data_IF_723894665190
#
_entry.id   IF_723894665190
#
_cell.length_a   1.000
_cell.length_b   1.000
_cell.length_c   1.000
_cell.angle_alpha   90.00
_cell.angle_beta   90.00
_cell.angle_gamma   90.00
#
_symmetry.space_group_name_H-M   'P 1'
#
loop_
_entity.id
_entity.type
_entity.pdbx_description
1 polymer ?
#
# COMPACT_ATOMS: atom_id res chain seq x y z
N UNK A 1 -13.16 -6.48 6.06
CA UNK A 1 -12.19 -6.17 5.55
C UNK A 1 -11.33 -6.47 4.70
N UNK A 2 -11.37 -6.43 3.47
CA UNK A 2 -10.42 -6.82 2.58
C UNK A 2 -8.67 -6.55 2.88
N UNK A 3 -8.30 -8.09 2.99
CA UNK A 3 -6.68 -8.13 2.67
C UNK A 3 -5.80 -7.47 1.72
N UNK A 4 -4.98 -6.69 2.34
CA UNK A 4 -4.35 -5.49 1.84
C UNK A 4 -3.67 -4.09 2.34
N UNK A 5 -3.04 -3.63 1.81
CA UNK A 5 -2.57 -1.95 2.07
C UNK A 5 -3.15 -1.32 2.75
N UNK A 6 -4.86 -0.84 2.10
CA UNK A 6 -5.65 -0.06 3.35
C UNK A 6 -5.50 -0.60 4.48
N UNK A 7 -6.03 -2.36 4.60
CA UNK A 7 -6.60 -3.01 5.89
C UNK A 7 -5.21 -2.96 7.24
N UNK A 8 -4.02 -3.09 6.45
CA UNK A 8 -2.79 -2.96 7.46
C UNK A 8 -2.48 -1.54 7.84
N UNK A 9 -2.75 -0.96 7.14
CA UNK A 9 -2.34 0.77 6.97
C UNK A 9 -3.69 1.12 8.28
N UNK A 10 -4.50 0.64 8.26
CA UNK A 10 -6.03 0.90 9.30
C UNK A 10 -5.52 0.39 10.70
N UNK A 11 -4.77 -0.90 11.10
CA UNK A 11 -4.40 -1.50 11.72
C UNK A 11 -3.58 -0.64 12.69
N UNK A 12 -2.57 -0.55 11.82
CA UNK A 12 -1.36 0.59 11.94
C UNK A 12 -1.73 1.62 12.89
N UNK A 13 -2.39 2.69 11.79
CA UNK A 13 -3.15 3.48 12.37
C UNK A 13 -3.67 4.25 13.14
N UNK A 14 -4.88 2.99 13.96
CA UNK A 14 -5.91 3.19 14.86
C UNK A 14 -4.99 2.75 16.18
N UNK A 15 -4.30 1.64 16.20
CA UNK A 15 -3.51 1.36 16.73
C UNK A 15 -2.65 2.38 17.69
N UNK A 16 -1.77 2.93 16.84
CA UNK A 16 -0.77 3.95 17.05
C UNK A 16 -1.57 5.27 17.75
N UNK A 17 -2.61 5.75 17.20
CA UNK A 17 -2.91 6.77 17.99
C UNK A 17 -4.21 6.29 19.00
N UNK A 18 -4.63 5.07 19.39
CA UNK A 18 -5.59 5.05 20.47
C UNK A 18 -4.47 5.03 21.71
N UNK A 19 -2.83 4.42 21.53
CA UNK A 19 -2.10 4.95 22.21
C UNK A 19 -1.43 6.34 22.84
N UNK A 20 -1.67 7.41 21.35
CA UNK A 20 -1.68 8.52 21.90
C UNK A 20 -2.95 9.41 22.55
N UNK A 21 -3.88 8.22 22.79
CA UNK A 21 -5.01 8.59 23.76
C UNK A 21 -6.30 9.29 22.75
N UNK A 22 -6.15 8.71 21.29
CA UNK A 22 -7.55 8.85 20.41
C UNK A 22 -8.47 7.35 21.26
N UNK A 23 -9.90 7.51 20.93
CA UNK A 23 -10.83 6.26 20.55
C UNK A 23 -11.36 6.06 19.38
N UNK A 24 -10.37 5.37 18.79
CA UNK A 24 -10.64 4.97 17.42
C UNK A 24 -12.17 3.60 17.25
N UNK A 25 -12.69 3.82 16.44
CA UNK A 25 -13.45 3.01 15.78
C UNK A 25 -13.33 2.55 14.30
N UNK A 26 -13.42 1.69 13.78
CA UNK A 26 -13.40 1.43 12.52
C UNK A 26 -14.48 0.63 11.74
N UNK A 27 -15.58 1.64 11.43
CA UNK A 27 -16.35 1.12 10.35
C UNK A 27 -15.81 0.49 8.73
N UNK A 28 -16.24 -0.68 8.66
CA UNK A 28 -15.87 -1.66 7.29
C UNK A 28 -16.99 -2.16 7.02
N UNK A 29 -16.49 -2.43 5.24
CA UNK A 29 -17.83 -3.65 4.58
C UNK A 29 -17.11 -4.88 4.71
N UNK A 30 -18.05 -5.63 3.63
CA UNK A 30 -18.01 -6.91 2.98
C UNK A 30 -16.34 -7.15 2.29
N UNK A 31 -16.28 -8.57 2.52
CA UNK A 31 -15.23 -9.00 1.52
C UNK A 31 -15.82 -9.57 0.55
N UNK A 32 -15.79 -9.78 -0.39
CA UNK A 32 -16.44 -10.75 -1.73
C UNK A 32 -15.81 -12.12 -1.60
N UNK A 33 -16.61 -13.30 -1.66
CA UNK A 33 -16.41 -14.56 -1.19
C UNK A 33 -14.78 -15.13 -1.67
N UNK A 34 -14.17 -14.77 -2.72
CA UNK A 34 -12.83 -14.94 -3.15
C UNK A 34 -11.83 -14.06 -2.89
N UNK A 35 -12.16 -13.24 -1.62
CA UNK A 35 -11.09 -12.43 -1.21
C UNK A 35 -11.40 -12.69 0.38
N UNK A 36 -9.83 -12.50 1.02
CA UNK A 36 -9.27 -12.80 2.54
C UNK A 36 -9.80 -11.61 3.22
N UNK A 37 -10.35 -11.86 4.59
CA UNK A 37 -10.90 -10.97 5.25
C UNK A 37 -9.69 -10.90 6.35
N UNK A 38 -9.11 -9.70 6.22
CA UNK A 38 -8.14 -8.83 7.34
C UNK A 38 -8.70 -9.64 8.64
N UNK A 39 -10.07 -9.06 9.03
CA UNK A 39 -10.51 -9.41 10.17
C UNK A 39 -10.69 -10.87 10.52
N UNK A 40 -10.25 -12.05 9.65
CA UNK A 40 -10.07 -12.93 10.25
C UNK A 40 -8.88 -13.44 10.90
N UNK A 41 -8.13 -12.86 10.19
CA UNK A 41 -6.86 -13.34 10.51
C UNK A 41 -6.06 -12.72 11.39
N UNK A 42 -6.74 -10.73 11.67
CA UNK A 42 -5.58 -10.51 12.84
C UNK A 42 -6.59 -10.13 13.87
N UNK A 43 -5.98 -10.02 15.01
CA UNK A 43 -6.95 -9.34 16.49
C UNK A 43 -6.35 -7.55 15.94
N UNK A 44 -7.57 -6.84 15.63
CA UNK A 44 -7.34 -6.11 15.60
C UNK A 44 -8.01 -5.37 17.41
N UNK A 45 -6.82 -4.67 18.04
CA UNK A 45 -7.59 -3.97 18.94
C UNK A 45 -8.42 -3.13 19.34
N UNK A 46 -8.45 -2.78 18.27
CA UNK A 46 -10.08 -0.97 17.67
C UNK A 46 -10.40 -1.93 17.73
N UNK A 47 -12.35 -0.84 18.32
CA UNK A 47 -13.67 -1.14 18.09
C UNK A 47 -13.89 -1.33 16.39
N UNK A 48 -14.56 -2.11 16.18
CA UNK A 48 -14.49 -2.93 14.64
C UNK A 48 -16.71 -2.89 14.76
N UNK A 49 -16.73 -1.90 13.69
CA UNK A 49 -18.16 -1.80 13.35
C UNK A 49 -18.59 -2.29 11.94
N UNK A 50 -19.24 -3.24 11.20
CA UNK A 50 -19.56 -3.96 9.96
C UNK A 50 -20.71 -3.64 9.68
N UNK A 51 -20.89 -2.75 8.65
CA UNK A 51 -21.67 -1.91 7.79
C UNK A 51 -21.99 -2.95 6.59
N UNK A 52 -23.03 -3.62 7.04
CA UNK A 52 -23.77 -4.90 6.30
C UNK A 52 -24.02 -4.82 4.97
N UNK A 53 -24.28 -3.76 4.38
CA UNK A 53 -24.29 -3.60 2.86
C UNK A 53 -23.44 -2.54 2.27
N UNK A 54 -22.56 -2.42 2.77
CA UNK A 54 -21.16 -1.72 2.44
C UNK A 54 -20.38 -3.05 1.78
N UNK A 55 -20.55 -3.24 0.06
CA UNK A 55 -19.81 -4.05 -0.56
C UNK A 55 -18.84 -3.28 -2.10
N UNK A 56 -17.72 -4.02 -2.21
CA UNK A 56 -16.78 -3.46 -3.12
C UNK A 56 -17.59 -3.18 -4.70
N UNK A 57 -18.53 -3.81 -4.56
CA UNK A 57 -19.20 -4.10 -6.07
C UNK A 57 -20.37 -2.85 -6.07
N UNK A 58 -20.74 -1.84 -7.12
CA UNK A 58 -21.64 -1.01 -7.36
C UNK A 58 -22.76 -1.85 -7.24
N UNK A 59 -23.96 -0.93 -5.94
CA UNK A 59 -24.61 -1.84 -6.06
C UNK A 59 -25.82 -0.49 -5.17
N UNK A 60 -26.78 0.11 -6.28
CA UNK A 60 -27.61 1.18 -5.60
C UNK A 60 -28.20 1.61 -4.32
N UNK A 61 -29.05 0.00 -4.42
CA UNK A 61 -29.86 0.32 -2.96
C UNK A 61 -28.91 -0.28 -2.00
N UNK A 62 -28.28 -1.38 -2.14
CA UNK A 62 -27.28 -1.35 -0.60
C UNK A 62 -26.14 -0.42 -0.67
N UNK A 63 -25.75 0.55 -1.65
CA UNK A 63 -25.11 1.94 -1.66
C UNK A 63 -25.79 2.91 -0.44
N UNK A 64 -27.67 3.04 -1.05
CA UNK A 64 -28.39 3.54 -0.19
C UNK A 64 -28.19 3.22 1.44
N UNK A 65 -28.32 1.27 1.77
CA UNK A 65 -28.51 1.37 2.74
C UNK A 65 -27.34 1.09 3.63
N UNK A 66 -26.02 1.44 2.75
CA UNK A 66 -24.87 1.47 3.90
C UNK A 66 -25.13 3.26 4.15
N UNK A 67 -25.61 3.76 3.35
CA UNK A 67 -25.02 5.20 3.86
C UNK A 67 -25.96 5.20 4.79
N UNK A 68 -27.20 5.02 5.13
CA UNK A 68 -28.05 4.80 6.34
C UNK A 68 -27.25 4.72 7.09
N UNK A 69 -26.55 3.02 7.29
CA UNK A 69 -26.28 2.38 8.30
C UNK A 69 -24.82 3.33 8.88
N UNK A 70 -23.99 3.74 8.05
CA UNK A 70 -22.70 4.72 8.35
C UNK A 70 -23.39 5.61 8.72
N UNK A 71 -24.46 6.56 8.34
CA UNK A 71 -24.61 7.74 8.97
C UNK A 71 -25.30 7.53 10.23
N UNK A 72 -26.37 6.23 11.08
CA UNK A 72 -26.51 5.66 12.06
C UNK A 72 -25.38 5.45 13.31
N UNK A 73 -23.94 4.58 12.56
CA UNK A 73 -22.72 4.86 13.26
C UNK A 73 -22.59 6.23 13.57
N UNK A 74 -22.38 6.91 12.56
CA UNK A 74 -21.68 8.05 13.08
C UNK A 74 -22.43 9.25 14.26
N UNK A 75 -24.18 8.72 14.58
CA UNK A 75 -24.63 9.22 15.44
C UNK A 75 -24.68 8.70 16.91
N UNK A 76 -24.46 7.58 16.57
CA UNK A 76 -24.33 6.78 18.13
C UNK A 76 -23.06 7.16 18.45
N UNK A 77 -21.92 7.28 17.52
CA UNK A 77 -20.77 7.06 17.98
C UNK A 77 -20.28 8.55 18.33
N UNK A 78 -20.81 9.36 17.68
CA UNK A 78 -20.50 11.25 17.82
C UNK A 78 -19.01 11.30 17.92
N UNK A 79 -18.07 11.19 16.62
CA UNK A 79 -17.24 11.17 16.54
C UNK A 79 -16.80 12.72 16.43
N UNK A 80 -15.55 12.82 16.96
CA UNK A 80 -14.61 13.95 16.75
C UNK A 80 -14.76 14.56 15.53
N UNK A 81 -13.85 13.71 14.62
CA UNK A 81 -13.40 13.80 13.46
C UNK A 81 -13.88 12.45 12.63
N UNK A 82 -14.03 12.44 11.48
CA UNK A 82 -14.67 11.15 10.66
C UNK A 82 -12.86 10.96 9.89
N UNK A 83 -12.55 10.09 9.35
CA UNK A 83 -11.37 9.86 8.24
C UNK A 83 -12.44 8.78 7.65
N UNK A 84 -11.71 9.27 6.67
CA UNK A 84 -12.70 8.27 5.39
C UNK A 84 -11.47 7.77 4.41
N UNK A 85 -11.69 6.44 3.86
CA UNK A 85 -10.54 5.72 3.41
C UNK A 85 -10.87 4.91 1.86
N UNK A 86 -10.55 4.30 0.66
CA UNK A 86 -10.75 4.28 -0.32
C UNK A 86 -12.28 4.66 -1.40
N UNK A 87 -12.40 4.23 -2.37
CA UNK A 87 -13.22 5.21 -3.32
C UNK A 87 -14.54 4.91 -2.90
N UNK A 88 -15.38 3.92 -2.45
CA UNK A 88 -16.49 3.63 -2.36
C UNK A 88 -16.80 4.15 -0.69
N UNK A 89 -16.07 3.64 0.00
CA UNK A 89 -16.30 3.57 1.82
C UNK A 89 -15.87 5.18 1.93
N UNK A 90 -14.88 6.43 0.93
CA UNK A 90 -14.69 7.37 0.96
C UNK A 90 -15.75 8.16 0.98
N UNK A 91 -16.31 7.76 -0.09
CA UNK A 91 -17.71 9.21 -0.96
C UNK A 91 -19.07 8.68 -0.10
N UNK A 92 -19.05 7.49 0.63
CA UNK A 92 -20.36 7.20 1.20
C UNK A 92 -19.87 7.68 2.93
N UNK A 93 -18.90 7.71 3.49
CA UNK A 93 -18.51 8.28 4.34
C UNK A 93 -18.77 9.90 4.24
N UNK A 94 -17.98 10.09 3.59
CA UNK A 94 -17.92 11.58 3.65
C UNK A 94 -19.48 12.50 3.29
N UNK A 95 -20.79 12.07 2.83
CA UNK A 95 -21.68 12.06 2.63
C UNK A 95 -22.39 12.35 4.07
N UNK A 96 -22.35 10.38 4.59
CA UNK A 96 -22.87 10.31 5.62
C UNK A 96 -22.02 11.31 6.82
N UNK A 97 -21.06 11.75 7.21
CA UNK A 97 -20.70 12.92 8.37
C UNK A 97 -21.59 14.05 7.96
N UNK A 98 -21.08 14.49 6.90
CA UNK A 98 -21.53 16.18 6.21
C UNK A 98 -22.87 16.13 6.36
N UNK A 99 -23.74 14.84 6.20
CA UNK A 99 -25.14 14.71 6.31
C UNK A 99 -25.97 14.64 8.14
N UNK A 100 -24.68 14.33 9.04
CA UNK A 100 -24.96 14.42 10.36
C UNK A 100 -24.89 15.72 10.96
N UNK A 101 -23.59 15.77 10.79
CA UNK A 101 -23.41 17.83 10.72
C UNK A 101 -22.48 18.68 9.29
N UNK A 102 -22.50 19.38 9.32
CA UNK A 102 -21.38 20.47 8.46
C UNK A 102 -20.43 20.72 8.72
N UNK A 103 -20.82 20.75 10.57
CA UNK A 103 -19.34 21.19 11.22
C UNK A 103 -18.48 19.98 11.57
N UNK A 104 -19.01 19.09 11.29
CA UNK A 104 -17.96 17.50 11.65
C UNK A 104 -16.87 17.58 10.94
N UNK A 105 -15.82 17.90 11.11
CA UNK A 105 -14.66 17.49 10.54
C UNK A 105 -14.46 16.35 9.36
N UNK A 106 -13.98 16.13 8.12
CA UNK A 106 -13.90 15.22 7.63
C UNK A 106 -12.30 15.49 6.92
N UNK A 107 -11.68 14.76 7.66
CA UNK A 107 -10.68 13.76 6.66
C UNK A 107 -10.76 12.94 5.40
N UNK A 108 -10.01 13.00 4.35
CA UNK A 108 -9.97 11.85 2.99
C UNK A 108 -8.55 11.47 3.04
N UNK A 109 -8.11 10.42 3.31
CA UNK A 109 -6.96 9.73 2.76
C UNK A 109 -7.06 8.94 1.50
N UNK A 110 -6.15 9.46 0.97
CA UNK A 110 -5.87 8.67 -0.68
C UNK A 110 -4.81 7.88 -0.34
N UNK A 111 -4.52 6.83 -0.97
CA UNK A 111 -3.62 5.53 -0.46
C UNK A 111 -2.90 5.00 -1.69
N UNK A 112 -3.03 6.08 -2.89
CA UNK A 112 -2.13 5.83 -4.02
C UNK A 112 -3.30 6.30 -5.26
N UNK A 113 -2.79 5.83 -6.71
CA UNK A 113 -3.79 6.64 -7.71
C UNK A 113 -4.49 5.22 -8.33
N UNK A 114 -5.96 5.34 -8.01
CA UNK A 114 -6.62 4.38 -8.90
C UNK A 114 -7.34 4.77 -10.56
N UNK A 115 -6.63 5.85 -10.28
CA UNK A 115 -6.77 6.46 -11.69
C UNK A 115 -5.66 5.89 -13.02
N UNK A 116 -4.43 5.60 -12.98
CA UNK A 116 -3.89 4.99 -14.42
C UNK A 116 -3.27 3.44 -13.58
N UNK A 117 -3.63 3.14 -14.61
CA UNK A 117 -3.17 1.53 -14.58
C UNK A 117 -4.45 0.51 -14.17
N UNK A 118 -5.34 0.90 -13.02
CA UNK A 118 -6.41 0.27 -11.87
C UNK A 118 -7.48 -0.13 -13.35
N UNK A 119 -8.03 1.19 -13.88
CA UNK A 119 -9.85 1.36 -14.32
C UNK A 119 -9.68 1.57 -16.15
N UNK A 120 -10.22 1.14 -16.69
CA UNK A 120 -10.43 1.46 -18.29
C UNK A 120 -10.92 3.35 -18.10
N UNK A 121 -10.58 3.75 -19.15
CA UNK A 121 -10.28 5.42 -19.32
C UNK A 121 -11.79 6.09 -18.76
N UNK A 122 -12.64 5.55 -19.27
CA UNK A 122 -14.17 6.20 -19.13
C UNK A 122 -14.10 5.68 -17.45
N UNK A 123 -14.21 4.77 -17.03
CA UNK A 123 -14.34 4.76 -15.57
C UNK A 123 -13.46 5.72 -14.50
N UNK A 124 -11.99 6.04 -15.03
CA UNK A 124 -11.26 6.77 -14.55
C UNK A 124 -12.06 8.49 -14.55
N UNK A 125 -12.46 8.52 -15.61
CA UNK A 125 -12.83 9.84 -15.95
C UNK A 125 -14.30 10.43 -14.87
N UNK A 126 -15.21 9.06 -14.78
CA UNK A 126 -16.12 8.82 -13.70
C UNK A 126 -15.83 9.05 -12.43
N UNK A 127 -14.90 8.57 -11.85
CA UNK A 127 -14.24 8.46 -10.28
C UNK A 127 -13.59 10.33 -10.54
N UNK A 128 -13.08 10.82 -11.17
CA UNK A 128 -12.30 12.35 -11.13
C UNK A 128 -13.54 13.15 -10.84
N UNK A 129 -14.56 12.83 -11.55
CA UNK A 129 -15.88 13.63 -11.65
C UNK A 129 -16.66 13.77 -10.09
N UNK A 130 -16.38 12.22 -9.84
CA UNK A 130 -16.72 12.08 -8.63
C UNK A 130 -15.89 12.45 -7.17
N UNK A 131 -14.77 12.69 -7.17
CA UNK A 131 -13.53 13.06 -6.44
C UNK A 131 -13.85 14.57 -6.56
N UNK A 132 -13.77 15.10 -7.80
CA UNK A 132 -13.99 16.93 -7.58
C UNK A 132 -15.44 17.19 -7.11
N UNK A 133 -16.16 16.14 -6.86
CA UNK A 133 -17.18 16.88 -6.26
C UNK A 133 -17.29 16.38 -4.88
N UNK A 134 -16.88 15.12 -4.54
CA UNK A 134 -16.60 15.04 -3.27
C UNK A 134 -15.88 15.92 -2.47
N UNK A 135 -14.87 16.40 -2.80
CA UNK A 135 -13.71 17.54 -2.60
C UNK A 135 -14.68 18.36 -1.35
N UNK A 136 -16.07 18.88 -1.81
CA UNK A 136 -16.93 19.74 -1.29
C UNK A 136 -17.19 19.17 0.28
N UNK A 137 -17.05 17.89 0.57
CA UNK A 137 -17.40 17.04 1.85
C UNK A 137 -16.24 16.80 2.53
N UNK A 138 -15.03 17.02 1.97
CA UNK A 138 -13.68 17.07 2.43
C UNK A 138 -12.99 18.39 3.57
N UNK A 139 -12.98 18.19 4.33
CA UNK A 139 -12.38 19.66 5.21
C UNK A 139 -10.50 19.38 4.98
N UNK A 140 -10.02 18.24 5.11
CA UNK A 140 -8.53 17.96 4.88
C UNK A 140 -8.31 17.02 4.06
N UNK A 141 -7.82 16.75 2.83
CA UNK A 141 -7.11 15.58 2.07
C UNK A 141 -5.73 14.99 3.00
N UNK A 142 -5.75 13.53 3.21
CA UNK A 142 -4.17 13.52 3.23
C UNK A 142 -3.89 12.55 1.77
N UNK A 143 -2.78 13.06 1.37
CA UNK A 143 -1.77 11.70 0.25
C UNK A 143 -0.94 11.11 0.97
N UNK A 144 -0.50 10.15 0.95
CA UNK A 144 0.28 8.93 1.04
C UNK A 144 1.43 9.35 0.28
N UNK A 145 1.69 10.05 -0.29
CA UNK A 145 3.27 11.15 -1.20
C UNK A 145 2.36 11.99 -1.71
N UNK A 146 3.64 12.93 -2.05
CA UNK A 146 3.40 13.96 -2.58
C UNK A 146 3.07 13.27 -4.04
N UNK A 147 3.68 12.66 -5.00
CA UNK A 147 3.02 12.19 -5.92
C UNK A 147 2.22 11.88 -6.34
N UNK A 148 1.27 11.40 -5.87
CA UNK A 148 0.13 10.80 -4.57
C UNK A 148 -1.05 12.39 -5.05
N UNK A 149 -0.18 13.30 -3.80
CA UNK A 149 -1.20 14.80 -4.23
C UNK A 149 -0.75 14.95 -5.29
N UNK A 150 0.30 15.00 -6.55
CA UNK A 150 0.35 15.67 -7.63
C UNK A 150 -0.47 15.40 -8.78
N UNK A 151 -0.55 14.39 -8.74
CA UNK A 151 -1.48 13.30 -9.51
C UNK A 151 -2.79 13.93 -9.33
N UNK A 152 -3.34 13.50 -8.51
CA UNK A 152 -4.81 14.26 -7.93
C UNK A 152 -4.71 15.83 -8.41
N UNK A 153 -3.88 16.55 -7.92
CA UNK A 153 -4.50 18.27 -8.33
C UNK A 153 -4.22 17.98 -9.72
N UNK A 154 -3.11 17.45 -10.42
CA UNK A 154 -3.31 17.51 -12.00
C UNK A 154 -4.26 17.08 -12.58
N UNK A 155 -5.37 16.21 -12.10
CA UNK A 155 -6.35 16.22 -12.70
C UNK A 155 -7.82 16.66 -12.12
N UNK A 156 -7.63 18.00 -11.21
CA UNK A 156 -8.66 19.11 -10.59
C UNK A 156 -8.77 18.34 -9.36
N UNK A 157 -8.40 17.30 -8.59
CA UNK A 157 -9.08 16.42 -7.83
C UNK A 157 -8.52 17.60 -6.38
N UNK A 158 -9.64 18.26 -5.44
CA UNK A 158 -8.98 19.04 -4.67
C UNK A 158 -8.21 20.44 -4.41
N UNK A 159 -8.40 20.33 -5.46
CA UNK A 159 -7.14 21.70 -5.43
C UNK A 159 -7.39 22.60 -4.56
N UNK A 160 -8.59 23.02 -4.47
CA UNK A 160 -9.12 24.30 -3.15
C UNK A 160 -8.59 23.44 -1.60
N UNK A 161 -8.32 22.26 -1.72
CA UNK A 161 -8.31 21.40 -0.47
C UNK A 161 -7.10 21.97 0.37
N UNK A 162 -7.34 21.78 1.51
CA UNK A 162 -6.02 21.24 2.56
C UNK A 162 -5.60 20.16 2.69
N UNK A 163 -4.40 20.38 1.73
CA UNK A 163 -3.82 18.80 2.02
C UNK A 163 -2.22 18.70 2.79
N UNK A 164 -2.55 17.36 3.14
CA UNK A 164 -1.37 16.76 3.94
C UNK A 164 -0.86 15.64 3.29
N UNK A 165 0.41 15.79 3.57
CA UNK A 165 1.76 14.51 3.06
C UNK A 165 1.50 13.75 4.51
N UNK A 166 1.01 12.94 4.60
CA UNK A 166 1.08 11.65 5.57
C UNK A 166 1.32 10.02 5.19
N UNK A 167 2.64 10.22 5.13
CA UNK A 167 3.61 8.58 4.58
C UNK A 167 2.73 7.62 5.25
N UNK A 168 3.06 6.08 5.05
CA UNK A 168 2.30 5.20 5.57
C UNK A 168 3.74 4.68 6.49
N UNK A 169 3.57 4.84 7.57
CA UNK A 169 4.34 3.66 8.82
C UNK A 169 3.99 2.38 8.91
N UNK A 170 5.27 1.93 8.70
CA UNK A 170 5.11 0.45 9.63
C UNK A 170 5.89 0.06 11.27
N UNK A 171 5.69 -0.77 11.50
CA UNK A 171 6.12 -1.27 12.91
C UNK A 171 7.52 -1.56 12.74
N UNK A 172 8.50 -0.74 13.43
CA UNK A 172 10.11 -1.01 13.75
C UNK A 172 10.65 -2.04 13.99
N UNK A 173 10.68 -3.16 13.46
CA UNK A 173 11.28 -4.40 14.12
C UNK A 173 13.07 -4.08 14.96
N UNK A 174 13.48 -4.17 16.12
CA UNK A 174 14.87 -4.52 16.92
C UNK A 174 15.13 -5.38 16.83
N UNK A 175 15.00 -6.14 15.25
CA UNK A 175 15.54 -7.87 15.40
C UNK A 175 16.73 -7.92 14.91
N UNK A 176 17.63 -8.42 15.13
CA UNK A 176 19.59 -8.59 13.94
C UNK A 176 18.85 -8.98 13.36
N UNK A 177 19.73 -8.18 12.37
CA UNK A 177 19.43 -8.53 10.42
C UNK A 177 20.19 -9.29 10.18
N UNK A 178 19.97 -10.24 9.73
CA UNK A 178 20.73 -11.72 9.23
C UNK A 178 21.61 -11.27 7.93
N UNK A 179 22.85 -11.79 7.69
CA UNK A 179 23.97 -11.55 6.47
C UNK A 179 22.50 -11.81 5.58
N UNK A 180 23.29 -11.38 4.05
CA UNK A 180 22.62 -11.81 2.84
C UNK A 180 23.08 -13.12 2.74
N UNK A 181 22.63 -13.98 1.53
CA UNK A 181 22.66 -15.62 1.04
C UNK A 181 24.20 -15.52 0.48
N UNK A 182 24.89 -16.50 1.45
CA UNK A 182 26.36 -16.92 0.95
C UNK A 182 26.39 -17.48 -0.70
N UNK A 183 27.46 -17.21 -1.37
CA UNK A 183 27.89 -17.66 -2.54
C UNK A 183 27.55 -16.48 -3.92
N UNK A 184 27.45 -16.64 -5.33
CA UNK A 184 27.74 -15.50 -6.25
C UNK A 184 25.93 -15.66 -6.98
N UNK A 185 25.13 -16.25 -6.35
CA UNK A 185 23.60 -16.35 -6.70
C UNK A 185 22.70 -14.87 -5.86
N UNK A 186 21.63 -14.75 -6.77
CA UNK A 186 20.56 -14.20 -5.63
C UNK A 186 19.61 -14.59 -5.77
N UNK A 187 19.09 -14.62 -4.40
CA UNK A 187 17.42 -14.94 -3.69
C UNK A 187 16.43 -14.11 -3.32
N UNK A 188 15.75 -14.18 -4.88
CA UNK A 188 14.98 -13.30 -5.19
C UNK A 188 13.68 -13.28 -4.18
N UNK A 189 12.97 -12.19 -3.89
CA UNK A 189 11.63 -12.44 -3.16
C UNK A 189 10.39 -11.27 -3.78
N UNK A 190 9.59 -11.79 -4.30
CA UNK A 190 8.50 -11.07 -5.01
C UNK A 190 7.47 -11.36 -4.25
N UNK A 191 6.40 -10.20 -3.54
CA UNK A 191 5.59 -10.49 -2.85
C UNK A 191 4.13 -9.49 -3.57
N UNK A 192 3.06 -9.74 -3.36
CA UNK A 192 2.35 -9.14 -4.35
C UNK A 192 0.36 -9.90 -4.66
N UNK A 193 -0.51 -9.38 -5.08
CA UNK A 193 -1.55 -10.37 -5.77
C UNK A 193 -0.88 -10.01 -7.33
N UNK A 194 -1.29 -11.41 -7.74
CA UNK A 194 -1.07 -11.74 -8.87
C UNK A 194 -2.05 -10.82 -10.00
N UNK A 195 -2.39 -9.55 -10.83
CA UNK A 195 -3.27 -8.56 -10.82
C UNK A 195 -2.00 -8.02 -11.99
N UNK A 196 -2.73 -7.24 -12.98
CA UNK A 196 -1.71 -6.70 -13.96
C UNK A 196 -1.14 -5.42 -13.15
N UNK A 197 -1.60 -4.76 -12.71
CA UNK A 197 -0.95 -3.36 -12.04
C UNK A 197 -0.17 -3.94 -11.26
N UNK A 198 0.72 -4.54 -10.91
CA UNK A 198 1.56 -5.92 -9.85
C UNK A 198 2.44 -6.59 -11.22
N UNK A 199 2.24 -6.45 -12.18
CA UNK A 199 2.56 -7.10 -13.32
C UNK A 199 3.83 -8.19 -13.00
N UNK A 200 3.03 -9.73 -12.72
CA UNK A 200 3.73 -10.70 -12.23
C UNK A 200 4.78 -10.86 -13.27
N UNK A 201 4.00 -10.68 -15.11
CA UNK A 201 4.91 -11.09 -15.79
C UNK A 201 6.39 -10.32 -16.09
N UNK A 202 6.28 -9.35 -15.70
CA UNK A 202 7.48 -8.71 -16.07
C UNK A 202 8.79 -9.17 -15.29
N UNK A 203 8.04 -10.11 -14.00
CA UNK A 203 9.52 -10.75 -13.23
C UNK A 203 9.47 -11.53 -13.91
N UNK A 204 9.04 -12.61 -14.64
CA UNK A 204 9.29 -13.41 -15.26
C UNK A 204 10.24 -13.07 -16.45
N UNK A 205 9.71 -11.98 -17.04
CA UNK A 205 10.83 -11.60 -18.21
C UNK A 205 11.97 -10.76 -17.69
N UNK A 206 12.07 -10.28 -16.73
CA UNK A 206 13.62 -10.04 -15.79
C UNK A 206 13.68 -11.49 -15.46
N UNK A 207 13.77 -12.39 -15.26
CA UNK A 207 14.59 -13.77 -14.76
C UNK A 207 14.80 -14.36 -16.40
N UNK A 208 14.13 -14.56 -17.25
CA UNK A 208 14.03 -14.76 -19.11
C UNK A 208 15.77 -13.90 -19.18
N UNK A 209 15.38 -12.58 -18.94
CA UNK A 209 16.53 -11.90 -19.79
C UNK A 209 18.27 -12.18 -18.94
N UNK A 210 18.25 -12.23 -17.75
CA UNK A 210 19.10 -12.80 -16.98
C UNK A 210 20.02 -14.41 -17.57
N UNK A 211 18.95 -15.53 -18.02
CA UNK A 211 18.89 -16.36 -18.28
C UNK A 211 19.96 -16.35 -19.37
N UNK A 212 18.93 -15.77 -20.47
CA UNK A 212 19.58 -15.44 -22.14
C UNK A 212 21.10 -14.76 -22.41
N UNK A 213 21.77 -14.50 -20.99
CA UNK A 213 22.97 -13.43 -21.28
C UNK A 213 23.81 -14.04 -20.19
N UNK A 214 23.58 -14.49 -18.45
CA UNK A 214 24.53 -14.43 -17.59
C UNK A 214 24.40 -15.78 -17.08
N UNK A 215 25.53 -16.48 -16.62
CA UNK A 215 25.96 -17.45 -15.99
C UNK A 215 25.33 -17.28 -14.40
N UNK A 216 24.38 -16.35 -14.44
CA UNK A 216 24.49 -15.54 -13.14
C UNK A 216 23.01 -16.51 -12.59
N UNK A 217 23.16 -17.45 -11.43
CA UNK A 217 22.30 -18.40 -10.61
C UNK A 217 21.51 -17.70 -10.15
N UNK A 218 20.11 -17.00 -10.24
CA UNK A 218 19.37 -16.34 -9.70
C UNK A 218 18.08 -17.79 -9.60
N UNK A 219 17.31 -17.35 -8.13
CA UNK A 219 16.03 -18.02 -7.93
C UNK A 219 15.03 -16.93 -7.35
N UNK A 220 14.40 -17.10 -8.04
CA UNK A 220 12.52 -15.91 -7.59
C UNK A 220 11.93 -16.74 -6.68
N UNK A 221 11.42 -16.21 -5.65
CA UNK A 221 10.58 -16.69 -4.85
C UNK A 221 9.09 -15.73 -4.73
N UNK A 222 7.85 -15.97 -5.52
CA UNK A 222 6.48 -15.47 -5.77
C UNK A 222 5.95 -15.71 -5.09
N UNK A 223 5.26 -14.80 -3.87
CA UNK A 223 4.17 -14.85 -2.55
C UNK A 223 2.77 -14.02 -3.09
N UNK A 224 1.96 -14.90 -3.25
CA UNK A 224 0.63 -14.16 -3.24
C UNK A 224 -0.08 -14.80 -4.01
N UNK A 225 -1.75 -14.48 -4.48
CA UNK A 225 -2.73 -15.36 -5.37
C UNK A 225 -3.38 -14.04 -6.21
N UNK A 226 -3.97 -14.13 -7.01
CA UNK A 226 -4.90 -13.06 -7.76
C UNK A 226 -4.81 -13.68 -9.42
N UNK A 227 -6.23 -13.27 -10.00
CA UNK A 227 -6.53 -13.59 -11.23
C UNK A 227 -5.43 -14.28 -12.54
N UNK A 228 -4.02 -13.58 -12.36
CA UNK A 228 -3.29 -13.97 -12.94
C UNK A 228 -2.13 -15.23 -12.66
N UNK A 229 -2.44 -15.94 -11.21
CA UNK A 229 -1.73 -16.44 -11.05
C UNK A 229 -1.77 -18.04 -11.62
N UNK A 230 -2.48 -18.18 -12.26
CA UNK A 230 -2.20 -19.75 -13.13
C UNK A 230 -1.56 -19.23 -14.33
N UNK A 231 -1.48 -17.99 -14.80
CA UNK A 231 -1.33 -18.14 -16.33
C UNK A 231 0.01 -17.77 -16.05
N UNK A 232 0.88 -17.09 -15.27
CA UNK A 232 1.81 -16.87 -14.64
C UNK A 232 2.57 -17.82 -14.29
N UNK A 233 2.22 -18.94 -13.97
CA UNK A 233 2.66 -20.58 -13.20
C UNK A 233 2.55 -21.34 -14.21
N UNK A 234 1.95 -21.13 -15.50
CA UNK A 234 2.15 -21.97 -17.05
C UNK A 234 2.83 -21.10 -17.61
N UNK A 235 3.54 -19.85 -18.06
CA UNK A 235 4.54 -19.62 -18.59
C UNK A 235 5.64 -19.38 -18.10
N UNK A 236 6.27 -19.66 -16.10
CA UNK A 236 7.04 -19.97 -15.88
C UNK A 236 8.14 -21.27 -15.99
N UNK A 237 7.51 -22.23 -16.51
CA UNK A 237 7.93 -23.56 -17.09
C UNK A 237 9.52 -23.20 -17.31
N UNK A 238 10.51 -24.18 -16.41
CA UNK A 238 11.77 -24.06 -16.67
C UNK A 238 12.66 -22.95 -16.63
N UNK A 239 12.16 -22.08 -15.62
CA UNK A 239 11.97 -20.67 -14.93
C UNK A 239 12.54 -21.02 -13.40
N UNK A 240 13.72 -20.42 -13.13
CA UNK A 240 14.12 -20.74 -11.52
C UNK A 240 13.27 -19.95 -10.61
N UNK A 241 11.89 -20.37 -11.20
CA UNK A 241 10.62 -19.46 -10.02
C UNK A 241 9.66 -20.38 -9.38
N UNK A 242 9.57 -20.12 -7.99
CA UNK A 242 8.91 -20.92 -6.36
C UNK A 242 7.73 -20.01 -6.86
N UNK A 243 6.83 -20.75 -6.81
CA UNK A 243 5.11 -20.61 -6.01
C UNK A 243 4.65 -20.56 -4.94
N UNK A 244 4.23 -20.10 -4.12
CA UNK A 244 4.18 -19.94 -2.30
C UNK A 244 2.72 -20.53 -2.60
N UNK A 245 1.80 -19.55 -3.39
CA UNK A 245 0.40 -18.89 -2.86
C UNK A 245 0.18 -18.07 -1.89
N UNK A 246 -0.75 -17.43 -1.76
CA UNK A 246 -0.96 -16.72 -0.43
C UNK A 246 -0.60 -17.03 0.70
N UNK A 247 0.20 -16.29 1.37
CA UNK A 247 0.90 -16.16 3.25
C UNK A 247 0.62 -15.16 3.93
N UNK A 248 0.01 -15.48 4.77
CA UNK A 248 -0.34 -14.70 6.32
C UNK A 248 0.71 -13.58 6.24
N UNK A 249 1.90 -14.20 7.14
CA UNK A 249 2.72 -13.38 6.84
C UNK A 249 4.83 -13.54 5.76
N UNK A 250 4.54 -12.76 4.74
CA UNK A 250 5.00 -13.39 3.88
C UNK A 250 6.06 -12.88 3.91
N UNK A 251 6.68 -12.09 5.27
CA UNK A 251 7.83 -11.33 5.53
C UNK A 251 8.75 -12.30 6.70
N UNK A 252 8.37 -13.21 7.05
CA UNK A 252 8.51 -14.59 8.20
C UNK A 252 10.03 -14.78 7.81
N UNK A 253 10.00 -15.38 6.96
CA UNK A 253 11.81 -15.92 6.53
C UNK A 253 12.18 -15.06 5.31
N UNK A 254 11.62 -13.52 5.20
CA UNK A 254 12.35 -12.48 4.34
C UNK A 254 13.67 -12.81 4.53
N UNK A 255 14.22 -12.82 5.79
CA UNK A 255 15.77 -13.59 5.96
C UNK A 255 16.42 -14.24 5.01
N UNK A 256 15.72 -14.83 4.49
CA UNK A 256 16.71 -15.97 3.72
C UNK A 256 16.87 -15.41 2.35
N UNK A 257 16.21 -14.43 1.76
CA UNK A 257 16.26 -13.92 0.32
C UNK A 257 17.68 -12.67 0.92
N UNK A 258 17.77 -12.40 -0.37
CA UNK A 258 19.07 -11.49 -0.56
C UNK A 258 18.01 -9.41 -1.23
N UNK A 259 17.57 -9.94 -1.82
CA UNK A 259 16.32 -8.60 -2.06
C UNK A 259 15.24 -8.72 -2.51
N UNK A 260 14.01 -7.61 -2.38
CA UNK A 260 12.50 -7.67 -2.96
C UNK A 260 12.72 -7.02 -4.10
N UNK A 261 11.67 -7.74 -5.08
CA UNK A 261 11.54 -7.54 -6.53
C UNK A 261 10.07 -6.74 -6.08
N UNK A 262 10.26 -5.22 -7.31
CA UNK A 262 9.30 -4.50 -7.58
C UNK A 262 8.36 -4.60 -8.98
N UNK A 263 7.87 -5.30 -9.27
CA UNK A 263 7.39 -5.02 -11.04
C UNK A 263 6.24 -4.26 -11.05
N UNK A 264 5.65 -3.81 -10.32
CA UNK A 264 4.73 -2.94 -10.21
C UNK A 264 4.32 -1.81 -11.49
N UNK A 265 3.34 -1.44 -12.06
CA UNK A 265 3.05 -0.56 -13.24
C UNK A 265 2.35 0.87 -12.19
N UNK A 266 2.13 0.94 -11.31
CA UNK A 266 2.38 1.97 -10.67
C UNK A 266 1.52 1.72 -9.06
N UNK A 267 1.85 2.75 -8.38
CA UNK A 267 2.09 2.18 -6.71
C UNK A 267 1.28 3.73 -6.25
N UNK A 268 1.10 3.29 -4.51
CA UNK A 268 1.31 4.87 -3.62
C UNK A 268 2.50 5.06 -3.14
N UNK A 269 2.49 4.18 -1.89
CA UNK A 269 3.43 3.80 -1.16
C UNK A 269 3.41 2.18 -0.70
N UNK A 270 4.56 1.39 -1.65
CA UNK A 270 4.30 -0.22 -1.02
C UNK A 270 4.73 -0.75 0.05
N UNK A 271 3.64 -0.96 0.97
CA UNK A 271 3.85 -1.64 1.99
C UNK A 271 4.83 -3.08 2.37
N UNK A 272 4.93 -3.37 1.18
CA UNK A 272 6.12 -4.48 0.82
C UNK A 272 7.40 -4.11 1.08
N UNK A 273 7.83 -2.70 0.47
CA UNK A 273 9.19 -2.51 0.37
C UNK A 273 9.34 -2.36 1.95
N UNK A 274 8.41 -1.30 2.18
CA UNK A 274 8.78 -1.08 3.72
C UNK A 274 9.05 -1.76 4.71
N UNK A 275 8.41 -3.34 4.87
CA UNK A 275 8.49 -4.52 5.32
C UNK A 275 9.49 -5.41 5.03
N UNK A 276 10.22 -5.05 3.62
CA UNK A 276 11.66 -5.73 3.39
C UNK A 276 12.53 -4.86 4.14
N UNK A 277 12.42 -3.47 4.03
CA UNK A 277 13.50 -2.54 4.64
C UNK A 277 13.55 -2.56 6.28
N UNK A 278 12.57 -3.15 6.99
CA UNK A 278 12.66 -3.96 8.45
C UNK A 278 13.62 -4.87 8.32
N UNK A 279 13.70 -5.48 7.83
CA UNK A 279 14.51 -6.61 7.84
C UNK A 279 16.17 -5.96 7.26
N UNK A 280 16.34 -5.14 6.53
CA UNK A 280 17.50 -4.59 6.28
C UNK A 280 17.63 -5.10 4.78
N UNK A 281 16.98 -5.63 3.66
CA UNK A 281 16.26 -6.01 2.43
C UNK A 281 16.07 -5.03 1.92
N UNK A 282 17.21 -4.50 0.85
CA UNK A 282 17.13 -3.36 -0.48
C UNK A 282 16.05 -4.13 -1.52
N UNK A 283 15.06 -3.37 -2.08
CA UNK A 283 14.14 -2.90 -3.13
C UNK A 283 14.91 -3.09 -4.33
N UNK A 284 14.97 -3.80 -5.34
CA UNK A 284 14.77 -3.08 -6.66
C UNK A 284 13.30 -3.04 -7.46
N UNK A 285 13.04 -2.32 -7.73
CA UNK A 285 12.16 -1.71 -8.39
C UNK A 285 12.04 -0.72 -9.73
N UNK A 286 10.86 -0.87 -10.49
CA UNK A 286 10.42 0.40 -11.82
C UNK A 286 10.43 1.99 -10.41
N UNK A 287 10.71 2.68 -11.28
CA UNK A 287 10.63 4.21 -10.70
C UNK A 287 8.98 4.21 -11.05
N UNK A 288 7.91 3.74 -10.28
CA UNK A 288 6.48 4.58 -10.58
C UNK A 288 5.79 5.02 -8.78
N UNK A 289 5.05 5.74 -9.28
CA UNK A 289 4.31 6.31 -8.34
C UNK A 289 5.09 6.66 -7.30
N UNK A 290 4.55 6.25 -5.73
CA UNK A 290 5.23 6.84 -4.44
C UNK A 290 6.66 6.10 -4.71
N UNK A 291 6.97 5.31 -5.07
CA UNK A 291 8.42 4.44 -4.61
C UNK A 291 9.60 5.25 -4.57
N UNK A 292 10.06 6.39 -5.50
CA UNK A 292 10.81 7.15 -5.12
C UNK A 292 10.73 7.86 -4.22
N UNK A 293 9.79 8.38 -3.37
CA UNK A 293 9.54 8.85 -2.21
C UNK A 293 10.60 8.18 -1.18
N UNK A 294 10.34 6.62 -0.77
CA UNK A 294 11.13 6.04 -0.06
C UNK A 294 12.75 5.68 -0.40
N UNK A 295 12.17 5.37 -1.64
CA UNK A 295 13.57 4.40 -2.90
C UNK A 295 14.88 5.49 -2.97
N UNK A 296 16.00 5.97 -2.58
CA UNK A 296 16.53 6.84 -2.85
C UNK A 296 17.92 5.73 -3.60
N UNK A 297 17.52 6.12 -5.59
CA UNK A 297 18.55 5.06 -5.94
C UNK A 297 20.09 4.67 -5.41
N UNK A 298 20.93 3.74 -5.31
CA UNK A 298 21.74 3.16 -4.76
C UNK A 298 21.83 3.80 -3.33
N UNK A 299 20.98 3.94 -3.14
CA UNK A 299 21.38 5.20 -1.12
C UNK A 299 20.33 3.63 -0.12
N UNK A 300 18.73 3.82 -0.50
CA UNK A 300 18.16 3.00 0.28
C UNK A 300 17.31 1.84 -0.68
N UNK A 301 17.59 1.72 -2.04
CA UNK A 301 17.21 0.58 -2.70
C UNK A 301 17.88 0.97 -4.06
N UNK A 302 16.61 0.43 -5.25
CA UNK A 302 17.31 0.30 -6.65
C UNK A 302 15.66 0.99 -7.05
N UNK A 303 16.22 1.65 -8.34
CA UNK A 303 15.52 2.25 -9.28
C UNK A 303 15.78 2.01 -10.57
N UNK A 304 14.88 1.60 -11.68
CA UNK A 304 15.19 1.29 -13.11
C UNK A 304 14.03 1.90 -13.88
N UNK A 305 14.29 2.45 -15.12
CA UNK A 305 13.26 3.24 -15.92
C UNK A 305 11.59 2.33 -16.16
N UNK A 306 12.01 0.82 -16.45
CA UNK A 306 10.72 0.09 -16.67
C UNK A 306 10.80 -0.74 -17.64
N UNK A 307 11.74 -1.36 -18.32
CA UNK A 307 12.33 -2.10 -19.22
C UNK A 307 12.81 -3.58 -18.24
N UNK A 308 12.13 -4.70 -18.77
CA UNK A 308 13.07 -5.76 -17.83
C UNK A 308 14.01 -5.99 -18.23
N UNK A 309 14.82 -5.58 -19.59
CA UNK A 309 16.19 -5.44 -19.50
C UNK A 309 16.72 -5.15 -18.47
N UNK A 310 16.70 -3.98 -18.24
CA UNK A 310 17.51 -2.98 -17.57
C UNK A 310 17.52 -3.49 -15.81
N UNK A 311 16.15 -3.75 -15.44
CA UNK A 311 16.10 -4.67 -14.35
C UNK A 311 16.66 -5.93 -14.47
N UNK A 312 16.99 -7.03 -15.33
CA UNK A 312 17.90 -7.85 -15.35
C UNK A 312 19.17 -7.25 -15.16
N UNK A 313 19.67 -6.09 -15.74
CA UNK A 313 21.36 -5.43 -15.74
C UNK A 313 21.52 -5.00 -14.67
N UNK A 314 21.05 -4.57 -14.05
CA UNK A 314 21.06 -4.04 -12.27
C UNK A 314 20.67 -5.35 -11.77
N UNK A 315 20.38 -6.20 -11.31
CA UNK A 315 19.89 -7.89 -10.58
C UNK A 315 21.59 -8.31 -11.32
N UNK A 316 22.08 -8.35 -12.53
CA UNK A 316 23.69 -9.08 -12.66
C UNK A 316 24.52 -8.17 -11.97
N UNK A 317 24.88 -6.72 -11.85
CA UNK A 317 25.43 -5.61 -11.38
C UNK A 317 25.45 -6.32 -9.70
N UNK A 318 24.52 -6.60 -9.01
CA UNK A 318 23.79 -6.10 -7.73
C UNK A 318 24.56 -7.77 -6.93
N UNK A 319 24.49 -8.75 -8.15
CA UNK A 319 24.98 -9.88 -8.12
C UNK A 319 26.91 -9.89 -7.29
N UNK A 320 27.15 -8.87 -7.92
CA UNK A 320 28.87 -9.29 -8.54
C UNK A 320 28.97 -8.21 -6.90
N UNK A 321 28.30 -7.54 -6.46
CA UNK A 321 29.02 -6.68 -5.37
C UNK A 321 27.36 -6.61 -4.01
N UNK A 322 27.81 -7.95 -3.46
CA UNK A 322 26.46 -8.13 -1.95
C UNK A 322 26.96 -7.47 -1.09
N UNK A 323 28.58 -6.81 -0.92
CA UNK A 323 28.48 -6.09 0.35
C UNK A 323 27.76 -4.84 0.19
N UNK A 324 28.16 -4.00 -1.16
CA UNK A 324 26.92 -2.49 -1.54
C UNK A 324 25.52 -2.66 -1.44
N UNK A 325 24.89 -4.17 -1.78
CA UNK A 325 23.61 -4.25 -1.77
C UNK A 325 22.89 -4.36 0.04
N UNK A 326 23.93 -4.92 0.71
CA UNK A 326 23.65 -5.24 2.23
C UNK A 326 23.74 -3.78 2.57
N UNK A 327 24.64 -2.47 2.26
CA UNK A 327 24.67 -1.48 2.85
C UNK A 327 23.60 -1.06 2.31
N UNK A 328 23.26 -0.91 1.53
CA UNK A 328 21.74 -0.13 0.94
C UNK A 328 20.33 -0.54 1.36
N UNK A 329 20.72 -1.82 2.31
CA UNK A 329 19.63 -2.77 3.04
C UNK A 329 19.81 -2.18 4.03
N UNK A 330 20.84 -1.92 4.50
CA UNK A 330 20.86 -1.34 6.04
C UNK A 330 20.85 0.41 5.64
N UNK A 331 21.00 0.76 4.75
CA UNK A 331 20.88 2.13 4.88
C UNK A 331 18.58 2.55 4.43
N UNK A 332 18.19 1.64 4.05
CA UNK A 332 16.74 1.57 3.67
C UNK A 332 16.02 1.48 5.03
N UNK A 333 16.53 0.31 5.95
CA UNK A 333 16.46 -0.05 7.27
C UNK A 333 16.35 1.21 8.72
N UNK A 334 17.59 2.36 7.95
CA UNK A 334 17.95 3.49 8.88
C UNK A 334 16.77 4.48 8.01
N UNK A 335 16.19 4.59 7.41
CA UNK A 335 15.54 5.49 6.68
C UNK A 335 14.55 5.04 7.09
N UNK A 336 13.26 3.58 6.86
CA UNK A 336 12.61 3.26 7.93
C UNK A 336 11.84 4.04 9.44
N UNK A 337 13.40 3.76 10.02
CA UNK A 337 12.91 3.83 11.27
C UNK A 337 12.44 5.42 11.78
N UNK A 338 13.57 6.29 10.75
CA UNK A 338 13.74 7.62 10.60
C UNK A 338 12.66 8.86 10.11
N UNK A 339 11.48 8.03 8.99
CA UNK A 339 11.01 8.80 8.24
C UNK A 339 9.35 8.32 8.27
N UNK A 340 9.64 6.54 8.63
CA UNK A 340 8.73 5.64 7.96
C UNK A 340 8.08 4.97 9.11
N UNK A 341 8.27 4.80 10.18
CA UNK A 341 7.69 4.51 11.54
C UNK A 341 6.32 4.51 11.44
N UNK A 342 5.82 3.70 12.42
CA UNK A 342 4.26 3.60 12.93
C UNK A 342 3.61 5.38 13.42
N UNK A 343 4.22 5.35 14.37
CA UNK A 343 4.90 6.18 15.11
C UNK A 343 4.95 7.76 15.21
N UNK A 344 5.82 7.69 13.66
CA UNK A 344 5.95 9.19 12.97
C UNK A 344 4.74 9.44 12.39
N UNK A 345 4.15 8.00 11.70
CA UNK A 345 2.51 8.26 11.29
C UNK A 345 1.37 8.51 12.13
N UNK A 346 1.34 8.14 13.50
CA UNK A 346 0.72 8.25 14.69
C UNK A 346 0.84 9.56 15.03
N UNK A 347 1.71 10.31 15.09
CA UNK A 347 1.80 11.31 15.35
C UNK A 347 1.31 12.82 14.43
N UNK A 348 1.76 12.43 13.34
CA UNK A 348 0.90 13.52 12.04
C UNK A 348 -0.52 13.27 12.26
N UNK A 349 -1.22 11.87 12.06
CA UNK A 349 -2.63 11.66 12.22
C UNK A 349 -3.16 12.60 13.55
N UNK A 350 -2.55 12.30 14.64
CA UNK A 350 -2.85 12.96 15.62
C UNK A 350 -2.97 14.34 15.89
N UNK A 351 -1.65 15.03 15.22
CA UNK A 351 -2.30 16.37 15.19
C UNK A 351 -3.08 17.17 14.31
N UNK A 352 -2.87 16.24 13.21
CA UNK A 352 -4.16 16.69 12.17
C UNK A 352 -5.60 16.50 13.12
N UNK A 353 -5.69 16.01 13.76
CA UNK A 353 -7.03 15.40 14.73
C UNK A 353 -7.11 16.57 15.67
N UNK A 354 -6.02 16.86 16.36
CA UNK A 354 -6.54 17.56 17.56
C UNK A 354 -6.49 19.25 16.36
N UNK A 355 -5.96 19.26 15.72
CA UNK A 355 -5.96 20.87 15.02
C UNK A 355 -7.71 21.28 14.67
N UNK A 356 -7.90 19.76 13.61
CA UNK A 356 -9.39 19.85 13.60
C UNK A 356 -10.34 20.21 14.96
N UNK A 357 -10.28 19.57 15.99
CA UNK A 357 -10.75 19.43 17.16
C UNK A 357 -11.11 21.21 17.43
N UNK A 358 -9.77 21.64 17.94
CA UNK A 358 -9.62 23.19 18.24
C UNK A 358 -10.36 23.86 17.68
N UNK A 359 -10.14 23.61 15.90
CA UNK A 359 -10.63 24.83 15.12
C UNK A 359 -12.21 24.75 14.91
N UNK A 360 -12.97 23.94 15.53
CA UNK A 360 -14.40 23.83 15.54
C UNK A 360 -15.18 24.08 16.77
#
# INVERSE_FOLDING_TARGET
MNTGGPAVFLDHLTNSVNELGCQSIIAYGFCESNESDYTNNHNLKTELVKIKSLHRSLSPIDDIRAFFQIRKVIKQVNPDVVNTHTSKGGVLGRVAAKSVSRKLPVVHTFHGHLIYGYFARYKSIVFTIIEKFMSRYTDVAVAVTGETKKSLTSLGIGKNLNWRIIQIGVPVYNKPIKPLSAGVGLKILWVGRFTDIKDPFYALDVIKSILDKDDLQVELTMVGEGELFEKVKASSVNLPIKFTGWMLNPFENIQEFDLLLLTSRNEGLPLVMLEAANYGRATLSRNVGGVGEFIKNEQSGYLVSGVSYEMAEKLTEIAQDKNSLKDVGLAANKLLGNEFSVEIMADKYFSLYSELIVSN
#
